data_IF_441978470244
#
_entry.id   IF_441978470244
#
_cell.length_a   1.000
_cell.length_b   1.000
_cell.length_c   1.000
_cell.angle_alpha   90.00
_cell.angle_beta   90.00
_cell.angle_gamma   90.00
#
_symmetry.space_group_name_H-M   'P 1'
#
loop_
_entity.id
_entity.type
_entity.pdbx_description
1 polymer ?
#
# COMPACT_ATOMS: atom_id res chain seq x y z
N UNK A 1 25.34 6.01 9.52
CA UNK A 1 25.77 6.78 10.72
C UNK A 1 26.47 5.62 11.13
N UNK A 2 27.80 5.83 11.29
CA UNK A 2 28.41 4.88 12.90
C UNK A 2 27.72 4.64 13.84
N UNK A 3 27.41 3.48 14.24
CA UNK A 3 26.62 3.19 15.42
C UNK A 3 27.47 3.29 16.60
N UNK A 4 29.11 3.42 16.59
CA UNK A 4 29.46 3.97 17.67
C UNK A 4 30.12 5.06 18.04
N UNK A 5 29.71 6.07 16.81
CA UNK A 5 30.14 7.65 17.21
C UNK A 5 29.29 8.62 16.50
N UNK A 6 28.39 7.96 16.68
CA UNK A 6 26.81 8.33 15.30
C UNK A 6 27.59 9.57 14.05
N UNK A 7 28.85 9.83 13.98
CA UNK A 7 29.08 10.37 12.88
C UNK A 7 28.56 9.79 11.71
N UNK A 8 29.15 9.59 10.35
CA UNK A 8 28.70 9.73 9.19
C UNK A 8 30.05 8.73 8.46
N UNK A 9 29.08 7.39 7.74
CA UNK A 9 30.01 6.65 7.27
C UNK A 9 30.64 7.37 5.81
N UNK A 10 31.48 7.18 5.16
CA UNK A 10 32.30 7.89 4.04
C UNK A 10 32.48 6.66 3.20
N UNK A 11 32.59 6.84 2.16
CA UNK A 11 32.91 5.55 1.19
C UNK A 11 33.74 5.82 0.74
N UNK A 12 35.26 4.86 0.83
CA UNK A 12 36.44 4.95 -0.06
C UNK A 12 36.52 3.99 -0.90
N UNK A 13 37.53 4.28 -1.90
CA UNK A 13 37.50 3.15 -2.85
C UNK A 13 39.22 2.23 -2.97
N UNK A 14 39.16 1.73 -3.22
CA UNK A 14 40.34 0.45 -3.58
C UNK A 14 40.51 -0.55 -4.26
N UNK A 15 41.46 -0.73 -4.81
CA UNK A 15 41.99 -1.36 -6.59
C UNK A 15 41.77 -3.05 -5.83
N UNK A 16 40.84 -3.45 -5.22
CA UNK A 16 40.59 -4.58 -5.21
C UNK A 16 39.21 -5.36 -5.27
N UNK A 17 38.63 -6.73 -5.72
CA UNK A 17 38.06 -7.10 -6.12
C UNK A 17 36.37 -6.60 -5.62
N UNK A 18 36.14 -5.82 -4.23
CA UNK A 18 34.96 -5.63 -4.06
C UNK A 18 35.04 -3.59 -3.88
N UNK A 19 35.79 -3.28 -4.43
CA UNK A 19 36.07 -1.55 -5.38
C UNK A 19 35.59 -0.57 -3.86
N UNK A 20 34.22 -0.74 -3.10
CA UNK A 20 34.14 0.14 -2.54
C UNK A 20 33.94 0.12 -0.94
N UNK A 21 33.97 0.37 -0.01
CA UNK A 21 33.49 0.31 1.33
C UNK A 21 33.42 1.39 2.36
N UNK A 22 32.52 1.54 3.11
CA UNK A 22 32.33 2.59 4.22
C UNK A 22 33.31 2.56 5.32
N UNK A 23 33.71 3.24 5.69
CA UNK A 23 34.83 3.48 6.54
C UNK A 23 33.54 4.75 7.71
N UNK A 24 33.89 4.91 9.08
CA UNK A 24 33.44 5.82 9.92
C UNK A 24 34.48 7.03 9.51
N UNK A 25 33.75 8.33 9.10
CA UNK A 25 34.54 9.58 9.62
C UNK A 25 35.43 10.05 9.81
N UNK A 26 34.98 9.68 11.41
CA UNK A 26 36.02 10.04 12.65
C UNK A 26 36.90 8.87 12.91
N UNK A 27 36.75 7.29 12.28
CA UNK A 27 37.38 6.54 12.06
C UNK A 27 38.96 6.45 12.38
N UNK A 28 39.92 6.32 13.13
CA UNK A 28 41.57 6.42 12.96
C UNK A 28 42.20 8.24 13.49
N UNK A 29 40.92 8.87 13.31
CA UNK A 29 41.29 10.45 14.33
C UNK A 29 41.62 10.51 15.31
N UNK A 30 42.43 11.05 15.99
CA UNK A 30 42.83 11.11 17.44
C UNK A 30 42.10 10.27 18.09
N UNK A 31 42.32 8.71 18.16
CA UNK A 31 41.61 7.90 18.88
C UNK A 31 40.11 8.17 19.12
N UNK A 32 39.31 8.93 18.77
CA UNK A 32 37.96 8.83 19.17
C UNK A 32 37.28 8.51 18.74
N UNK A 33 37.68 7.39 17.36
CA UNK A 33 36.09 6.14 17.18
C UNK A 33 37.34 5.08 16.34
N UNK A 34 37.25 3.68 16.92
CA UNK A 34 37.43 2.86 16.15
C UNK A 34 37.30 2.15 15.00
N UNK A 35 36.12 2.95 14.25
CA UNK A 35 35.42 2.51 13.60
C UNK A 35 34.59 1.92 13.79
N UNK A 36 33.79 1.42 12.55
CA UNK A 36 32.30 0.30 12.42
C UNK A 36 32.36 -0.91 12.79
N UNK A 37 34.12 -1.42 13.61
CA UNK A 37 33.96 -2.99 13.94
C UNK A 37 34.64 -3.66 13.11
N UNK A 38 34.51 -3.56 11.55
CA UNK A 38 34.29 -4.34 10.38
C UNK A 38 34.06 -3.52 9.16
N UNK A 39 35.02 -4.25 8.27
CA UNK A 39 35.06 -3.48 6.85
C UNK A 39 33.72 -3.50 5.89
N UNK A 40 32.58 -2.40 5.79
CA UNK A 40 31.14 -2.90 5.67
C UNK A 40 31.60 -2.21 3.81
N UNK A 41 31.49 -3.39 2.90
CA UNK A 41 31.55 -3.16 2.02
C UNK A 41 30.42 -2.74 0.82
N UNK A 42 30.59 -1.55 0.19
CA UNK A 42 29.36 -0.93 -0.32
C UNK A 42 28.11 -2.11 -1.18
N UNK A 43 28.46 -3.09 -1.78
CA UNK A 43 28.01 -3.69 -2.76
C UNK A 43 27.03 -4.68 -1.91
N UNK A 44 27.60 -5.06 -0.91
CA UNK A 44 26.87 -5.97 0.31
C UNK A 44 25.77 -5.06 1.16
N UNK A 45 26.12 -3.73 1.51
CA UNK A 45 25.39 -3.56 2.44
C UNK A 45 24.25 -2.62 1.39
N UNK A 46 23.92 -2.33 0.11
CA UNK A 46 23.25 -1.90 -1.41
C UNK A 46 22.11 -2.88 -1.28
N UNK A 47 22.84 -4.02 -1.40
CA UNK A 47 21.47 -5.61 -1.48
C UNK A 47 21.22 -5.54 0.01
N UNK A 48 21.70 -5.79 1.27
CA UNK A 48 20.88 -5.62 1.49
C UNK A 48 19.60 -4.83 2.40
N UNK A 49 20.20 -3.67 1.78
CA UNK A 49 19.03 -2.09 1.97
C UNK A 49 17.88 -2.64 1.07
N UNK A 50 18.61 -3.06 -0.27
CA UNK A 50 17.28 -3.14 -1.27
C UNK A 50 16.25 -4.16 -0.74
N UNK A 51 16.21 -5.39 0.05
CA UNK A 51 15.68 -6.09 0.38
C UNK A 51 15.31 -5.82 1.90
N UNK A 52 15.82 -5.41 2.69
CA UNK A 52 15.06 -4.61 3.43
C UNK A 52 13.61 -3.35 3.26
N UNK A 53 14.26 -2.42 2.07
CA UNK A 53 13.14 -1.96 1.81
C UNK A 53 12.04 -2.30 0.88
N UNK A 54 12.36 -3.55 0.47
CA UNK A 54 11.56 -4.27 0.05
C UNK A 54 10.47 -4.83 0.49
N UNK A 55 10.98 -5.07 2.04
CA UNK A 55 10.01 -5.82 3.09
C UNK A 55 8.90 -5.14 3.57
N UNK A 56 10.02 -3.86 3.70
CA UNK A 56 9.16 -2.48 4.56
C UNK A 56 7.86 -2.27 3.32
N UNK A 57 8.17 -2.01 2.27
CA UNK A 57 6.98 -1.98 1.06
C UNK A 57 5.69 -2.83 1.14
N UNK A 58 6.38 -4.40 1.25
CA UNK A 58 5.20 -5.70 1.54
C UNK A 58 3.97 -5.39 2.62
N UNK A 59 4.79 -4.51 3.71
CA UNK A 59 3.86 -4.26 4.59
C UNK A 59 2.82 -3.45 4.42
N UNK A 60 3.37 -2.18 3.75
CA UNK A 60 1.88 -1.03 2.96
C UNK A 60 0.84 -1.37 2.00
N UNK A 61 1.48 -3.09 1.93
CA UNK A 61 0.61 -3.56 0.73
C UNK A 61 -0.56 -4.49 1.27
N UNK A 62 -0.01 -5.04 2.87
CA UNK A 62 -1.32 -6.09 3.22
C UNK A 62 -2.05 -4.85 4.42
N UNK A 63 -1.15 -3.75 4.56
CA UNK A 63 -2.27 -2.54 5.14
C UNK A 63 -3.50 -2.07 4.76
N UNK A 64 -3.00 -1.64 3.25
CA UNK A 64 -3.84 -1.58 2.20
C UNK A 64 -5.33 -2.59 1.84
N UNK A 65 -4.57 -4.01 1.97
CA UNK A 65 -5.40 -5.24 1.35
C UNK A 65 -6.59 -5.25 2.07
N UNK A 66 -6.10 -5.27 3.95
CA UNK A 66 -7.02 -5.44 4.91
C UNK A 66 -7.58 -4.30 5.36
N UNK A 67 -7.74 -3.12 4.35
CA UNK A 67 -8.49 -1.75 4.50
C UNK A 67 -9.32 -1.78 3.36
N UNK A 68 -8.71 -2.73 2.20
CA UNK A 68 -9.54 -2.57 1.14
C UNK A 68 -10.75 -3.69 1.53
N UNK A 69 -10.54 -4.98 1.86
CA UNK A 69 -11.96 -5.64 2.71
C UNK A 69 -12.86 -5.44 3.47
N UNK A 70 -12.21 -3.89 4.02
CA UNK A 70 -13.34 -3.18 4.94
C UNK A 70 -14.37 -2.29 3.78
N UNK A 71 -15.25 -3.60 3.24
CA UNK A 71 -16.43 -2.65 2.61
C UNK A 71 -16.80 -0.89 3.26
N UNK A 72 -16.86 -0.18 2.22
CA UNK A 72 -17.05 0.99 2.55
C UNK A 72 -18.14 1.72 3.20
N UNK A 73 -18.94 1.89 4.19
CA UNK A 73 -19.44 1.74 4.69
C UNK A 73 -21.37 2.30 4.06
N UNK A 74 -21.15 3.27 2.84
CA UNK A 74 -22.00 3.04 1.41
C UNK A 74 -22.15 2.01 1.20
N UNK A 75 -21.46 1.07 0.41
CA UNK A 75 -21.57 0.07 -0.69
C UNK A 75 -22.37 -0.63 0.66
N UNK A 76 -21.93 -1.23 2.18
CA UNK A 76 -22.50 -2.23 2.53
C UNK A 76 -24.11 -1.32 2.72
N UNK A 77 -24.26 -0.41 2.87
CA UNK A 77 -26.03 -0.17 2.63
C UNK A 77 -26.36 0.09 1.63
N UNK A 78 -26.05 0.25 0.44
CA UNK A 78 -26.40 0.19 -0.80
C UNK A 78 -26.78 -1.37 -1.36
N UNK A 79 -25.99 -2.24 -0.74
CA UNK A 79 -26.39 -4.01 -0.70
C UNK A 79 -27.46 -4.31 0.28
N UNK A 80 -27.47 -3.73 1.35
CA UNK A 80 -28.53 -4.13 2.42
C UNK A 80 -30.11 -3.32 1.74
N UNK A 81 -30.13 -2.04 1.02
CA UNK A 81 -31.38 -1.70 0.76
C UNK A 81 -31.70 -2.45 -0.99
N UNK A 82 -30.45 -3.00 -1.22
CA UNK A 82 -30.76 -4.00 -2.77
C UNK A 82 -31.71 -5.31 -2.66
N UNK A 83 -31.16 -5.97 -1.37
CA UNK A 83 -31.57 -6.92 -0.78
C UNK A 83 -33.14 -6.69 -0.17
N UNK A 84 -33.45 -5.36 0.20
CA UNK A 84 -34.82 -5.37 0.76
C UNK A 84 -35.92 -4.68 -0.40
N UNK A 85 -34.87 -4.31 -1.74
CA UNK A 85 -35.88 -3.85 -2.88
C UNK A 85 -36.35 -5.22 -3.29
N UNK A 86 -35.47 -6.62 -3.49
CA UNK A 86 -35.59 -7.53 -3.92
C UNK A 86 -36.71 -8.61 -3.03
N UNK A 87 -37.04 -8.28 -1.90
CA UNK A 87 -37.86 -9.18 -1.14
C UNK A 87 -39.22 -8.02 -0.80
N UNK A 88 -39.14 -6.81 -1.51
CA UNK A 88 -40.41 -6.22 -1.61
C UNK A 88 -41.09 -6.76 -2.83
N UNK A 89 -40.27 -6.62 -4.23
CA UNK A 89 -40.58 -7.36 -5.41
C UNK A 89 -41.27 -8.99 -4.39
N UNK A 90 -40.71 -9.45 -4.21
CA UNK A 90 -40.71 -10.89 -3.73
C UNK A 90 -42.28 -11.02 -3.28
N UNK A 91 -42.80 -10.24 -2.26
CA UNK A 91 -44.02 -9.61 -1.71
C UNK A 91 -44.79 -9.39 -2.83
N UNK A 92 -44.47 -8.59 -3.60
CA UNK A 92 -45.66 -7.92 -4.81
C UNK A 92 -45.64 -8.86 -5.72
N UNK A 93 -44.66 -9.71 -6.14
CA UNK A 93 -44.98 -11.10 -6.95
C UNK A 93 -46.22 -12.11 -6.11
N UNK A 94 -45.93 -12.24 -4.88
CA UNK A 94 -46.53 -12.98 -4.42
C UNK A 94 -48.41 -12.64 -4.09
N UNK A 95 -48.66 -11.16 -4.67
CA UNK A 95 -50.08 -11.19 -4.05
C UNK A 95 -50.32 -11.28 -5.80
N UNK A 96 -49.98 -10.99 -6.72
CA UNK A 96 -50.68 -10.99 -8.26
C UNK A 96 -51.32 -11.79 -8.52
N UNK A 97 -51.16 -13.22 -8.35
CA UNK A 97 -52.55 -14.29 -8.15
C UNK A 97 -53.91 -14.08 -7.70
N UNK A 98 -53.84 -12.69 -6.55
CA UNK A 98 -55.15 -12.25 -6.25
C UNK A 98 -55.61 -10.69 -6.55
N UNK A 99 -54.86 -10.30 -7.62
CA UNK A 99 -54.68 -8.93 -7.47
C UNK A 99 -56.31 -8.68 -8.58
N UNK A 100 -57.00 -7.77 -8.67
CA UNK A 100 -57.69 -7.03 -9.49
C UNK A 100 -57.20 -6.38 -10.65
N UNK A 101 -57.66 -5.40 -11.67
CA UNK A 101 -57.33 -4.70 -12.88
C UNK A 101 -56.88 -3.71 -12.07
N UNK A 102 -56.98 -2.60 -11.11
CA UNK A 102 -56.99 -1.42 -10.32
C UNK A 102 -55.39 -1.84 -9.74
N UNK A 103 -55.66 -2.96 -9.02
CA UNK A 103 -54.15 -3.52 -7.95
C UNK A 103 -53.28 -3.57 -8.94
N UNK A 104 -53.67 -4.53 -9.43
CA UNK A 104 -52.52 -4.82 -10.71
C UNK A 104 -51.71 -3.52 -10.95
N UNK A 105 -52.96 -2.58 -11.22
CA UNK A 105 -52.22 -0.72 -12.09
C UNK A 105 -51.05 -0.51 -10.99
N UNK A 106 -51.66 -0.47 -9.90
CA UNK A 106 -50.37 -0.05 -8.80
C UNK A 106 -49.23 -0.70 -8.29
N UNK A 107 -49.64 -2.36 -8.75
CA UNK A 107 -48.43 -3.44 -8.48
C UNK A 107 -47.08 -2.84 -9.08
N UNK A 108 -47.85 -2.41 -10.75
CA UNK A 108 -46.72 -2.22 -11.74
C UNK A 108 -46.10 -1.01 -11.59
N UNK A 109 -47.31 0.10 -11.81
CA UNK A 109 -46.17 1.22 -10.79
C UNK A 109 -45.28 1.15 -9.55
N UNK A 110 -45.86 0.56 -8.82
CA UNK A 110 -44.84 -0.01 -7.42
C UNK A 110 -43.43 -0.42 -8.31
N UNK A 111 -43.68 -2.10 -9.07
CA UNK A 111 -42.48 -2.47 -8.96
C UNK A 111 -41.51 -1.62 -10.46
N UNK A 112 -41.94 -0.67 -11.24
CA UNK A 112 -41.56 0.45 -12.11
C UNK A 112 -40.62 1.48 -10.89
N UNK A 113 -41.34 2.26 -10.23
CA UNK A 113 -40.03 2.55 -9.38
C UNK A 113 -39.02 2.08 -8.41
N UNK A 114 -39.60 0.63 -8.09
CA UNK A 114 -38.30 -0.52 -7.51
C UNK A 114 -37.26 -0.40 -8.11
N UNK A 115 -37.39 -0.75 -9.26
CA UNK A 115 -36.60 -1.01 -10.59
C UNK A 115 -35.75 0.65 -11.00
N UNK A 116 -36.47 1.42 -11.01
CA UNK A 116 -35.58 2.36 -11.01
C UNK A 116 -34.66 2.65 -9.90
N UNK A 117 -35.15 2.84 -8.81
CA UNK A 117 -34.19 2.68 -7.81
C UNK A 117 -32.71 1.45 -7.41
N UNK A 118 -33.05 0.77 -8.01
CA UNK A 118 -32.54 -0.68 -7.88
C UNK A 118 -31.40 -0.41 -9.41
N UNK A 119 -31.78 0.28 -9.99
CA UNK A 119 -30.93 0.61 -11.11
C UNK A 119 -30.26 1.86 -11.11
N UNK A 120 -30.46 2.83 -10.15
CA UNK A 120 -29.79 3.80 -9.93
C UNK A 120 -28.61 3.66 -8.60
N UNK A 121 -29.05 2.74 -7.87
CA UNK A 121 -28.18 2.02 -6.84
C UNK A 121 -27.24 1.53 -7.32
N UNK A 122 -27.52 1.02 -8.54
CA UNK A 122 -26.38 -0.27 -9.35
C UNK A 122 -25.23 0.77 -9.93
N UNK A 123 -26.25 1.53 -10.43
CA UNK A 123 -25.06 2.94 -10.94
C UNK A 123 -24.20 3.47 -9.96
N UNK A 124 -24.85 3.71 -9.11
CA UNK A 124 -23.73 4.38 -7.87
C UNK A 124 -23.08 3.04 -7.40
N UNK A 125 -23.35 2.32 -7.46
CA UNK A 125 -21.93 0.84 -6.83
C UNK A 125 -21.16 0.79 -8.17
N UNK A 126 -21.70 1.29 -8.97
CA UNK A 126 -20.42 0.32 -10.28
C UNK A 126 -19.38 1.99 -10.88
N UNK A 127 -20.16 3.34 -10.35
CA UNK A 127 -19.53 4.69 -10.07
C UNK A 127 -18.17 4.42 -9.36
N UNK A 128 -18.98 4.43 -7.96
CA UNK A 128 -18.22 4.04 -6.87
C UNK A 128 -17.04 3.08 -6.78
N UNK A 129 -17.16 1.94 -7.50
CA UNK A 129 -16.62 1.01 -7.50
C UNK A 129 -15.28 1.07 -8.76
N UNK A 130 -15.83 1.68 -10.07
CA UNK A 130 -14.90 2.01 -11.13
C UNK A 130 -13.97 3.25 -10.39
N UNK A 131 -14.75 4.02 -9.97
CA UNK A 131 -13.88 5.52 -9.60
C UNK A 131 -12.98 5.14 -8.68
N UNK A 132 -13.05 4.29 -7.86
CA UNK A 132 -12.37 3.59 -6.58
C UNK A 132 -11.41 2.37 -7.38
N UNK A 133 -11.15 1.44 -8.18
CA UNK A 133 -10.63 0.54 -9.33
C UNK A 133 -9.35 1.68 -10.32
N UNK A 134 -10.20 2.62 -10.78
CA UNK A 134 -8.65 3.40 -11.57
C UNK A 134 -8.07 4.43 -10.87
N UNK A 135 -8.51 4.91 -9.50
CA UNK A 135 -7.81 5.78 -8.56
C UNK A 135 -6.99 4.67 -8.25
N UNK A 136 -6.85 3.30 -8.04
CA UNK A 136 -6.34 2.58 -7.19
C UNK A 136 -5.55 1.57 -7.74
N UNK A 137 -5.72 0.93 -8.75
CA UNK A 137 -4.84 0.55 -9.82
C UNK A 137 -3.75 0.53 -10.12
N UNK A 138 -3.87 2.16 -10.58
CA UNK A 138 -2.28 3.13 -10.91
C UNK A 138 -1.35 3.12 -10.02
N UNK A 139 -1.89 3.10 -8.28
CA UNK A 139 -1.07 3.15 -7.31
C UNK A 139 -0.80 2.12 -6.79
N UNK A 140 -1.20 1.07 -6.07
CA UNK A 140 -0.65 0.35 -5.35
C UNK A 140 -0.74 -1.37 -5.65
N UNK A 141 -0.79 -1.61 -6.58
CA UNK A 141 -0.44 -2.62 -7.40
C UNK A 141 1.39 -3.01 -7.18
N UNK A 142 1.89 -1.58 -7.83
CA UNK A 142 2.87 -1.64 -9.10
C UNK A 142 4.59 -1.41 -7.68
N UNK A 143 4.25 -1.04 -6.18
CA UNK A 143 5.64 -0.70 -5.60
C UNK A 143 6.80 -1.52 -5.97
N UNK A 144 6.55 -2.79 -5.23
CA UNK A 144 7.76 -4.11 -5.29
C UNK A 144 8.09 -4.27 -7.14
N UNK A 145 7.27 -3.88 -7.78
CA UNK A 145 7.64 -4.72 -9.23
C UNK A 145 8.02 -3.20 -9.82
N UNK A 146 7.70 -2.14 -9.55
CA UNK A 146 8.07 -0.91 -10.04
C UNK A 146 9.70 -0.77 -9.67
N UNK A 147 9.97 -0.95 -8.35
CA UNK A 147 11.52 -0.72 -7.48
C UNK A 147 12.37 -1.24 -8.55
N UNK A 148 12.34 -2.35 -9.17
CA UNK A 148 13.08 -2.86 -9.97
C UNK A 148 13.26 -1.52 -11.17
N UNK A 149 12.39 -1.31 -12.15
CA UNK A 149 12.22 -0.43 -12.81
C UNK A 149 12.56 0.87 -12.92
N UNK A 150 12.26 1.64 -11.88
CA UNK A 150 12.51 2.98 -11.03
C UNK A 150 14.10 3.67 -11.04
N UNK A 151 13.92 4.97 -11.53
CA UNK A 151 14.60 5.42 -12.05
C UNK A 151 15.48 5.60 -10.65
N UNK A 152 16.72 5.77 -10.72
CA UNK A 152 17.53 5.96 -9.36
C UNK A 152 17.40 7.05 -7.97
N UNK A 153 16.93 8.37 -8.80
CA UNK A 153 16.35 9.45 -8.51
C UNK A 153 14.70 9.15 -7.36
N UNK A 154 14.12 8.41 -8.05
CA UNK A 154 12.92 8.07 -7.93
C UNK A 154 13.24 6.48 -6.09
N UNK A 155 14.47 6.13 -6.16
CA UNK A 155 14.82 5.07 -5.21
C UNK A 155 15.35 5.86 -4.50
N UNK A 156 16.27 6.56 -4.53
CA UNK A 156 16.47 7.87 -3.74
C UNK A 156 15.39 8.82 -3.01
N UNK A 157 14.60 9.09 -3.92
CA UNK A 157 13.20 9.73 -3.06
C UNK A 157 11.91 8.34 -2.08
N UNK A 158 12.06 7.34 -2.49
CA UNK A 158 11.36 6.72 -1.36
C UNK A 158 12.20 6.46 -0.30
N UNK A 159 13.52 6.25 -0.30
CA UNK A 159 14.23 5.92 1.02
C UNK A 159 14.28 7.28 1.43
N UNK A 160 14.32 8.00 1.03
CA UNK A 160 14.46 9.45 2.28
C UNK A 160 13.28 9.45 2.65
N UNK A 161 12.00 9.14 2.10
CA UNK A 161 10.95 9.29 2.88
C UNK A 161 10.47 7.82 3.09
N UNK A 162 11.03 6.88 3.72
CA UNK A 162 10.57 5.13 3.96
C UNK A 162 12.18 5.47 5.23
N UNK A 163 13.60 5.74 5.29
CA UNK A 163 14.26 5.86 6.57
C UNK A 163 14.77 6.80 6.86
N UNK A 164 15.13 7.37 8.23
CA UNK A 164 15.21 8.47 9.16
C UNK A 164 16.76 8.31 8.99
N UNK A 165 17.52 6.60 9.84
CA UNK A 165 18.87 6.89 9.65
C UNK A 165 19.16 5.06 9.75
N UNK A 166 20.24 4.85 9.55
CA UNK A 166 20.80 3.77 8.82
C UNK A 166 22.17 4.06 10.00
N UNK A 167 22.39 2.99 10.76
CA UNK A 167 23.74 2.69 12.25
C UNK A 167 24.24 1.13 12.05
N UNK A 168 25.53 1.45 11.61
CA UNK A 168 26.54 0.21 11.27
C UNK A 168 27.40 0.29 12.61
N UNK A 169 27.48 -0.93 13.08
CA UNK A 169 28.91 -1.13 13.95
C UNK A 169 28.90 -2.61 14.72
N UNK A 170 30.19 -3.05 14.75
CA UNK A 170 30.21 -4.43 15.34
C UNK A 170 29.39 -5.10 14.62
N UNK A 171 29.59 -5.66 13.24
CA UNK A 171 28.75 -5.94 11.63
C UNK A 171 27.05 -6.28 12.08
N UNK A 172 26.64 -5.23 12.97
CA UNK A 172 24.96 -4.77 13.06
C UNK A 172 24.78 -4.04 12.48
N UNK A 173 23.96 -3.78 11.46
CA UNK A 173 22.77 -3.00 10.82
C UNK A 173 21.46 -2.61 11.24
N UNK A 174 21.39 -1.32 11.98
CA UNK A 174 20.36 -0.97 12.37
C UNK A 174 19.26 0.05 11.27
N UNK A 175 18.02 -0.02 11.12
CA UNK A 175 17.49 0.55 10.39
C UNK A 175 17.02 1.34 11.07
N UNK A 176 16.36 2.76 11.37
CA UNK A 176 15.20 3.56 11.89
C UNK A 176 14.41 3.77 10.60
N UNK A 177 13.18 3.62 10.84
CA UNK A 177 12.10 3.88 9.87
C UNK A 177 11.76 5.24 9.76
N UNK A 178 11.01 6.14 9.19
CA UNK A 178 10.46 7.69 9.59
C UNK A 178 8.72 6.54 9.89
N UNK A 179 8.01 5.70 9.93
CA UNK A 179 7.05 5.37 9.84
C UNK A 179 6.94 4.85 11.77
#
# INVERSE_FOLDING_TARGET
KCGNCGYALVIRKAKTKWGRYFVCSQGGHDGNCKGTGCTVYADVLEEYMLNAIRDKLSEFKKLSDEKENQSTPKVSKNKIRLAQIDEEINDLLSKVGSANSILMKYINDKVSELDAERQTLQEEIISLTCSKTESKMGQITDHVKKWQDISFEDKQAVVDALIKVIKVANRNIEITWKI
#
